data_IF_596355826045
#
_entry.id   IF_596355826045
#
_cell.length_a   1.000
_cell.length_b   1.000
_cell.length_c   1.000
_cell.angle_alpha   90.00
_cell.angle_beta   90.00
_cell.angle_gamma   90.00
#
_symmetry.space_group_name_H-M   'P 1'
#
loop_
_entity.id
_entity.type
_entity.pdbx_description
1 polymer ?
#
# COMPACT_ATOMS: atom_id res chain seq x y z
N UNK A 1 -17.72 5.72 21.56
CA UNK A 1 -16.77 6.35 21.37
C UNK A 1 -15.51 5.91 20.93
N UNK A 2 -15.10 5.85 19.67
CA UNK A 2 -14.11 5.15 18.45
C UNK A 2 -12.88 4.94 19.66
N UNK A 3 -12.47 3.57 19.59
CA UNK A 3 -11.60 3.21 20.61
C UNK A 3 -9.86 3.12 19.48
N UNK A 4 -9.99 3.42 18.83
CA UNK A 4 -8.77 3.74 17.42
C UNK A 4 -8.14 5.11 17.25
N UNK A 5 -7.29 5.40 16.74
CA UNK A 5 -6.90 6.46 16.14
C UNK A 5 -7.49 6.96 14.81
N UNK A 6 -7.90 8.05 14.40
CA UNK A 6 -8.24 8.43 13.85
C UNK A 6 -7.26 8.67 12.85
N UNK A 7 -7.84 8.18 11.29
CA UNK A 7 -6.70 8.17 10.43
C UNK A 7 -7.30 9.07 8.75
N UNK A 8 -8.39 9.57 9.12
CA UNK A 8 -9.16 10.55 8.31
C UNK A 8 -9.29 12.00 9.18
N UNK A 9 -9.36 12.97 8.20
CA UNK A 9 -9.26 14.11 8.63
C UNK A 9 -9.60 15.39 7.77
N UNK A 10 -10.57 16.16 7.81
CA UNK A 10 -10.93 17.19 7.02
C UNK A 10 -9.73 18.15 6.60
N UNK A 11 -9.29 18.03 5.07
CA UNK A 11 -8.31 18.76 4.88
C UNK A 11 -8.03 20.23 5.37
N UNK A 12 -8.86 20.87 4.98
CA UNK A 12 -8.53 22.72 5.77
C UNK A 12 -8.73 22.62 6.77
N UNK A 13 -9.12 21.89 7.83
CA UNK A 13 -9.14 22.10 9.45
C UNK A 13 -7.99 21.24 9.86
N UNK A 14 -7.43 20.05 9.62
CA UNK A 14 -7.12 18.76 10.64
C UNK A 14 -8.10 18.39 11.55
N UNK A 15 -9.14 18.67 11.32
CA UNK A 15 -10.53 18.16 12.51
C UNK A 15 -10.85 16.97 11.97
N UNK A 16 -11.28 15.80 12.97
CA UNK A 16 -11.94 14.31 12.51
C UNK A 16 -12.96 14.81 12.11
N UNK A 17 -12.99 13.76 10.66
CA UNK A 17 -13.54 13.51 10.44
C UNK A 17 -15.33 13.26 11.00
N UNK A 18 -16.76 13.87 10.88
CA UNK A 18 -17.53 13.02 11.83
C UNK A 18 -18.20 12.11 10.74
N UNK A 19 -18.71 10.95 11.63
CA UNK A 19 -19.33 9.94 11.29
C UNK A 19 -18.93 8.78 11.60
N UNK A 20 -19.54 7.72 10.86
CA UNK A 20 -18.45 6.30 11.29
C UNK A 20 -17.68 6.27 10.20
N UNK A 21 -16.72 5.61 10.49
CA UNK A 21 -15.74 5.41 9.57
C UNK A 21 -14.60 4.48 10.12
N UNK A 22 -13.61 3.48 9.15
CA UNK A 22 -13.18 2.40 9.92
C UNK A 22 -11.75 2.44 10.26
N UNK A 23 -11.77 3.32 11.16
CA UNK A 23 -10.78 3.85 11.74
C UNK A 23 -9.55 3.24 12.05
N UNK A 24 -9.51 1.59 12.48
CA UNK A 24 -9.01 0.70 12.70
C UNK A 24 -8.19 0.71 11.47
N UNK A 25 -6.79 1.45 10.94
CA UNK A 25 -5.93 1.24 9.97
C UNK A 25 -4.17 1.41 10.85
N UNK A 26 -3.82 -0.16 10.57
CA UNK A 26 -2.36 0.18 11.64
C UNK A 26 -1.79 0.36 10.28
N UNK A 27 -1.60 -0.10 9.19
CA UNK A 27 -1.40 0.32 8.55
C UNK A 27 -1.07 1.98 8.23
N UNK A 28 -2.36 2.76 8.59
CA UNK A 28 -2.42 4.42 7.93
C UNK A 28 -1.07 4.87 8.94
N UNK A 29 -1.27 4.31 10.15
CA UNK A 29 -0.34 4.74 11.47
C UNK A 29 0.97 4.07 11.43
N UNK A 30 1.21 3.20 10.74
CA UNK A 30 2.49 2.78 10.15
C UNK A 30 3.23 3.20 9.26
N UNK A 31 2.51 3.49 7.82
CA UNK A 31 3.30 4.56 7.07
C UNK A 31 3.36 6.28 7.41
N UNK A 32 2.60 6.72 8.66
CA UNK A 32 3.07 7.96 8.62
C UNK A 32 4.01 8.28 9.31
N UNK A 33 4.25 7.31 10.65
CA UNK A 33 5.65 6.64 11.28
C UNK A 33 6.81 6.67 10.52
N UNK A 34 6.27 6.19 9.58
CA UNK A 34 7.48 5.12 8.29
C UNK A 34 8.43 6.21 7.45
N UNK A 35 7.26 6.95 7.03
CA UNK A 35 8.02 8.22 6.16
C UNK A 35 8.01 9.44 7.02
N UNK A 36 7.70 10.02 7.90
CA UNK A 36 8.70 11.17 8.86
C UNK A 36 9.88 9.88 9.55
N UNK A 37 9.87 8.90 9.90
CA UNK A 37 11.10 8.54 9.94
C UNK A 37 12.28 8.33 8.93
N UNK A 38 11.91 8.13 7.74
CA UNK A 38 12.36 8.22 6.37
C UNK A 38 13.31 9.94 5.85
N UNK A 39 12.36 10.60 6.20
CA UNK A 39 12.98 11.69 5.90
C UNK A 39 13.66 12.36 7.07
N UNK A 40 13.87 11.87 7.93
CA UNK A 40 14.98 12.38 9.62
C UNK A 40 16.07 12.49 8.88
N UNK A 41 16.45 12.09 8.08
CA UNK A 41 18.67 11.91 7.64
C UNK A 41 18.04 13.35 6.68
N UNK A 42 17.01 13.95 6.37
CA UNK A 42 16.91 15.42 5.89
C UNK A 42 16.09 16.43 6.71
N UNK A 43 15.49 15.90 7.56
CA UNK A 43 14.73 16.90 8.53
C UNK A 43 14.92 16.39 9.71
N UNK A 44 15.80 16.24 10.68
CA UNK A 44 15.58 15.41 12.17
C UNK A 44 14.20 15.64 12.88
N UNK A 45 13.79 14.65 13.68
CA UNK A 45 12.62 15.25 14.10
C UNK A 45 12.65 15.80 15.42
N UNK A 46 11.74 16.83 15.68
CA UNK A 46 11.99 17.81 16.70
C UNK A 46 11.27 16.99 18.26
N UNK A 47 10.85 17.84 18.96
CA UNK A 47 10.86 16.73 20.37
C UNK A 47 9.36 16.65 20.33
N UNK A 48 8.53 17.26 19.93
CA UNK A 48 6.96 16.92 19.57
C UNK A 48 7.03 15.54 18.55
N UNK A 49 7.54 15.47 17.54
CA UNK A 49 7.70 14.27 16.44
C UNK A 49 8.26 13.69 17.31
N UNK A 50 9.17 13.37 18.20
CA UNK A 50 9.82 12.46 18.78
C UNK A 50 8.70 11.80 20.25
N UNK A 51 7.92 12.13 20.59
CA UNK A 51 6.97 12.31 21.56
C UNK A 51 6.19 11.12 20.72
N UNK A 52 5.33 12.18 19.37
CA UNK A 52 4.25 11.73 18.62
C UNK A 52 4.77 9.90 18.09
N UNK A 53 5.90 10.03 17.58
CA UNK A 53 6.45 8.22 16.95
C UNK A 53 6.70 7.47 18.17
N UNK A 54 6.97 8.14 19.15
CA UNK A 54 6.96 7.24 20.46
C UNK A 54 6.02 6.61 20.81
N UNK A 55 5.03 7.92 21.29
CA UNK A 55 3.03 7.24 21.17
C UNK A 55 2.79 6.18 20.43
N UNK A 56 2.84 6.60 19.40
CA UNK A 56 2.52 5.70 18.36
C UNK A 56 3.12 4.16 18.10
N UNK A 57 4.60 3.96 18.42
CA UNK A 57 4.87 2.50 18.77
C UNK A 57 4.40 2.20 19.67
N UNK A 58 4.39 2.76 21.04
CA UNK A 58 3.41 2.20 22.47
C UNK A 58 1.94 1.83 21.57
N UNK A 59 1.53 2.30 21.02
CA UNK A 59 -0.16 1.99 20.53
C UNK A 59 0.21 0.63 19.96
N UNK A 60 0.80 1.00 19.16
CA UNK A 60 1.07 -0.38 17.97
C UNK A 60 1.83 -2.10 19.06
N UNK A 61 2.22 -1.77 20.05
CA UNK A 61 2.80 -2.93 20.81
C UNK A 61 1.51 -3.23 21.82
N UNK A 62 1.02 -2.08 21.97
CA UNK A 62 -0.06 -2.86 23.24
C UNK A 62 -1.15 -3.45 23.26
N UNK A 63 -1.86 -2.91 21.38
CA UNK A 63 -2.55 -3.21 20.90
C UNK A 63 -2.58 -4.74 20.05
N UNK A 64 -0.97 -5.26 20.16
CA UNK A 64 -0.40 -6.65 19.85
C UNK A 64 -0.50 -6.44 18.32
N UNK A 65 0.06 -5.44 17.47
CA UNK A 65 -0.49 -5.15 16.24
C UNK A 65 -0.19 -6.40 15.21
N UNK A 66 0.90 -7.41 15.03
CA UNK A 66 1.05 -8.50 14.62
C UNK A 66 0.09 -9.49 14.94
N UNK A 67 -1.30 -9.24 15.61
CA UNK A 67 -2.36 -10.21 15.71
C UNK A 67 -3.71 -9.93 15.78
N UNK A 68 -3.70 -8.62 16.06
CA UNK A 68 -4.58 -7.44 16.04
C UNK A 68 -5.14 -7.13 14.36
N UNK A 69 -7.01 -7.41 14.71
CA UNK A 69 -7.92 -6.66 13.63
C UNK A 69 -7.89 -5.23 12.81
N UNK A 70 -7.56 -5.17 11.80
CA UNK A 70 -7.26 -3.58 11.57
C UNK A 70 -8.36 -3.74 10.02
N UNK A 71 -8.66 -2.62 9.53
CA UNK A 71 -9.44 -2.46 8.32
C UNK A 71 -8.22 -2.40 6.77
N UNK A 72 -7.27 -2.44 7.21
CA UNK A 72 -6.46 -2.27 6.13
C UNK A 72 -6.20 -0.71 5.58
N UNK A 73 -5.47 -1.11 4.02
CA UNK A 73 -5.27 0.02 3.22
C UNK A 73 -6.51 0.29 2.68
N UNK A 74 -7.25 -0.68 2.44
CA UNK A 74 -8.90 -0.62 1.64
C UNK A 74 -9.64 -0.53 2.77
N UNK A 75 -9.74 -0.07 3.82
CA UNK A 75 -10.88 0.70 4.46
C UNK A 75 -11.90 -0.26 4.77
N UNK A 76 -11.82 -1.54 4.52
CA UNK A 76 -12.86 -2.77 4.65
C UNK A 76 -13.18 -3.28 6.03
N UNK A 77 -13.86 -4.57 5.94
CA UNK A 77 -14.01 -5.39 7.08
C UNK A 77 -12.83 -5.96 8.20
N UNK A 78 -12.62 -5.69 9.10
CA UNK A 78 -10.93 -6.28 9.97
C UNK A 78 -10.56 -7.69 9.82
N UNK A 79 -9.70 -7.78 9.74
CA UNK A 79 -9.00 -8.93 9.50
C UNK A 79 -7.17 -8.54 9.67
N UNK A 80 -6.50 -9.68 9.91
CA UNK A 80 -5.39 -9.66 10.31
C UNK A 80 -4.57 -9.23 9.24
N UNK A 81 -4.43 -8.07 8.86
CA UNK A 81 -3.43 -8.41 7.10
C UNK A 81 -1.96 -8.07 7.10
N UNK A 82 -1.23 -8.65 6.50
CA UNK A 82 -0.36 -8.81 6.16
C UNK A 82 0.46 -7.71 6.09
N UNK A 83 -0.28 -6.65 5.47
CA UNK A 83 0.36 -5.28 4.71
C UNK A 83 0.19 -4.36 5.51
N UNK A 84 -0.64 -4.10 6.78
CA UNK A 84 -0.52 -3.74 7.90
C UNK A 84 0.58 -3.90 8.74
N UNK A 85 1.03 -5.27 9.12
CA UNK A 85 2.18 -5.59 10.03
C UNK A 85 3.50 -5.11 9.10
N UNK A 86 3.12 -5.55 8.05
CA UNK A 86 4.45 -4.98 7.42
C UNK A 86 4.72 -3.40 6.95
N UNK A 87 3.61 -2.67 7.29
CA UNK A 87 3.87 -1.05 7.35
C UNK A 87 4.45 -0.80 9.06
N UNK A 88 3.85 -1.99 9.97
CA UNK A 88 4.49 -1.32 11.31
C UNK A 88 5.41 -1.56 11.57
N UNK A 89 6.22 -3.13 11.15
CA UNK A 89 7.51 -3.71 10.99
C UNK A 89 8.79 -2.53 10.47
N UNK A 90 8.29 -2.23 8.95
CA UNK A 90 9.40 -0.94 8.21
C UNK A 90 9.15 -0.03 9.59
N UNK A 91 8.06 0.80 9.77
CA UNK A 91 8.28 1.73 10.69
C UNK A 91 8.83 1.63 12.42
N UNK A 92 8.73 0.45 12.87
CA UNK A 92 9.29 0.45 14.35
C UNK A 92 10.90 0.12 14.01
N UNK A 93 11.30 -0.78 12.76
CA UNK A 93 12.81 -0.62 12.33
C UNK A 93 13.61 0.50 12.18
N UNK A 94 12.67 1.49 11.45
CA UNK A 94 13.33 2.63 11.26
C UNK A 94 13.28 3.36 12.63
N UNK A 95 12.40 3.33 13.61
CA UNK A 95 12.47 4.01 14.80
C UNK A 95 13.42 3.17 15.79
N UNK A 96 13.63 2.48 15.53
CA UNK A 96 15.05 1.67 16.39
C UNK A 96 15.90 2.05 15.77
N UNK A 97 16.45 2.30 14.39
CA UNK A 97 17.49 2.51 13.97
C UNK A 97 17.88 4.27 14.02
N UNK A 98 16.95 4.77 14.13
CA UNK A 98 16.96 6.33 14.76
C UNK A 98 17.50 6.60 15.96
N UNK A 99 17.02 6.05 16.60
CA UNK A 99 17.38 6.07 18.15
C UNK A 99 18.67 5.62 18.47
N UNK A 100 19.25 4.89 17.21
CA UNK A 100 20.66 4.67 17.67
C UNK A 100 21.56 5.76 17.45
N UNK A 101 21.41 6.48 16.28
CA UNK A 101 21.81 7.53 16.11
C UNK A 101 21.80 8.93 16.96
N UNK A 102 20.52 9.15 16.94
CA UNK A 102 19.89 10.04 17.52
C UNK A 102 20.10 10.25 19.25
N UNK A 103 19.94 9.02 19.81
CA UNK A 103 19.72 8.95 21.22
C UNK A 103 18.26 8.51 21.63
N UNK A 104 18.48 7.54 22.82
CA UNK A 104 17.16 7.15 23.55
C UNK A 104 16.22 8.51 23.54
N UNK A 105 14.77 8.22 23.07
CA UNK A 105 13.43 9.40 23.54
C UNK A 105 12.32 8.50 23.87
N UNK A 106 11.47 9.10 24.31
CA UNK A 106 10.70 8.59 24.78
C UNK A 106 10.20 7.71 26.22
N UNK A 107 8.98 7.01 25.89
CA UNK A 107 8.67 5.67 26.89
C UNK A 107 8.82 4.56 26.36
N UNK A 108 9.14 4.04 25.29
CA UNK A 108 9.45 3.25 24.51
C UNK A 108 10.62 2.60 25.30
N UNK A 109 10.77 1.67 25.62
CA UNK A 109 12.65 0.79 25.77
C UNK A 109 12.92 -0.08 24.22
N UNK A 110 14.10 -0.02 24.26
CA UNK A 110 14.81 -0.63 22.79
C UNK A 110 14.07 -2.28 22.97
N UNK A 111 14.13 -2.77 24.35
CA UNK A 111 14.05 -4.52 24.33
C UNK A 111 12.75 -4.56 24.07
N UNK A 112 11.68 -3.72 25.08
CA UNK A 112 10.17 -3.95 23.98
C UNK A 112 10.00 -3.63 22.18
N UNK A 113 11.00 -2.27 21.97
CA UNK A 113 10.84 -2.76 20.50
C UNK A 113 11.23 -3.44 19.86
N UNK A 114 12.28 -3.97 20.24
CA UNK A 114 12.91 -5.52 19.46
C UNK A 114 12.13 -6.58 19.34
N UNK A 115 11.50 -6.46 20.43
CA UNK A 115 10.23 -7.74 21.05
C UNK A 115 9.14 -7.66 19.94
N UNK A 116 8.47 -6.53 19.54
CA UNK A 116 7.64 -5.90 18.84
C UNK A 116 8.07 -6.00 17.27
N UNK A 117 9.10 -5.54 16.88
CA UNK A 117 9.98 -5.80 15.44
C UNK A 117 9.48 -7.55 15.46
N UNK A 118 10.24 -8.48 16.48
CA UNK A 118 10.56 -9.71 16.19
C UNK A 118 8.72 -10.40 16.08
N UNK A 119 8.13 -10.21 16.81
CA UNK A 119 6.73 -10.55 16.58
C UNK A 119 5.82 -10.42 15.28
N UNK A 120 6.16 -8.77 14.86
CA UNK A 120 6.05 -8.58 13.37
C UNK A 120 6.32 -9.70 12.15
N UNK A 121 8.06 -9.37 12.57
CA UNK A 121 8.57 -10.23 11.45
C UNK A 121 7.70 -11.96 11.40
N UNK A 122 7.80 -12.44 12.66
CA UNK A 122 6.94 -13.85 12.69
C UNK A 122 5.44 -13.96 11.98
N UNK A 123 4.91 -12.71 12.27
CA UNK A 123 3.88 -12.84 11.91
C UNK A 123 3.74 -12.84 10.38
N UNK A 124 4.60 -12.30 9.89
CA UNK A 124 4.80 -12.36 8.55
C UNK A 124 5.31 -13.46 7.93
N UNK A 125 6.37 -13.86 8.64
CA UNK A 125 7.01 -15.00 7.86
C UNK A 125 5.72 -16.06 8.25
N UNK A 126 4.56 -16.28 8.88
CA UNK A 126 3.86 -17.24 8.86
C UNK A 126 2.52 -17.20 7.92
N UNK A 127 2.79 -15.55 7.47
CA UNK A 127 1.51 -15.10 6.65
C UNK A 127 1.44 -15.26 5.19
N UNK A 128 2.36 -15.02 4.72
CA UNK A 128 3.08 -14.65 3.35
C UNK A 128 3.51 -16.05 2.86
N UNK A 129 3.17 -16.17 1.41
CA UNK A 129 2.62 -15.14 0.56
C UNK A 129 1.50 -14.32 0.55
N UNK A 130 0.32 -14.70 1.52
CA UNK A 130 -1.29 -14.56 1.99
C UNK A 130 -1.30 -13.14 2.34
N UNK A 131 -2.13 -12.26 2.22
CA UNK A 131 -2.43 -10.96 2.98
C UNK A 131 -3.50 -11.30 3.96
N UNK A 132 -4.03 -12.20 4.26
CA UNK A 132 -5.13 -12.83 5.40
C UNK A 132 -5.78 -13.58 5.29
N UNK A 133 -5.03 -14.99 5.31
CA UNK A 133 -5.43 -16.36 5.34
C UNK A 133 -6.48 -16.62 6.29
N UNK A 134 -7.62 -16.91 6.15
CA UNK A 134 -7.78 -17.71 5.17
C UNK A 134 -8.68 -16.97 3.93
N UNK A 135 -9.24 -15.91 4.84
CA UNK A 135 -10.12 -14.76 4.57
C UNK A 135 -9.26 -14.19 2.88
N UNK A 136 -8.49 -13.74 2.98
CA UNK A 136 -8.03 -12.98 1.48
C UNK A 136 -6.41 -13.67 1.16
N UNK A 137 -6.00 -14.29 0.54
CA UNK A 137 -5.18 -15.38 -0.20
C UNK A 137 -4.12 -14.42 -0.98
N UNK A 138 -4.56 -13.60 -2.12
CA UNK A 138 -4.06 -12.72 -2.72
C UNK A 138 -4.45 -11.62 -2.88
N UNK A 139 -4.08 -10.80 -2.64
CA UNK A 139 -4.09 -8.75 -2.52
C UNK A 139 -2.62 -8.19 -3.12
N UNK A 140 -3.01 -7.08 -3.92
CA UNK A 140 -1.85 -5.90 -4.38
C UNK A 140 -1.30 -5.48 -3.36
N UNK A 141 -2.03 -5.35 -2.28
CA UNK A 141 -1.75 -4.76 -0.84
C UNK A 141 -0.02 -5.43 -0.49
N UNK A 142 -0.21 -6.29 -0.87
CA UNK A 142 1.05 -6.82 -0.48
C UNK A 142 2.39 -6.91 -1.21
N UNK A 143 2.72 -6.32 -2.51
CA UNK A 143 3.16 -5.04 -3.48
C UNK A 143 3.99 -4.34 -2.02
N UNK A 144 3.32 -3.28 -1.47
CA UNK A 144 3.99 -2.21 -0.95
C UNK A 144 4.88 -3.17 0.39
N UNK A 145 4.76 -4.16 0.62
CA UNK A 145 6.24 -4.73 1.52
C UNK A 145 7.33 -4.99 0.60
N UNK A 146 7.24 -5.02 -0.47
CA UNK A 146 8.28 -5.10 -1.36
C UNK A 146 8.78 -3.47 -1.55
N UNK A 147 8.14 -3.24 -2.11
CA UNK A 147 7.90 -1.43 -2.65
C UNK A 147 6.92 -0.68 -2.08
N UNK A 148 7.40 0.23 -1.55
CA UNK A 148 8.41 1.06 -0.97
C UNK A 148 9.02 0.30 0.38
N UNK A 149 8.51 -0.46 1.08
CA UNK A 149 8.61 -0.60 2.75
C UNK A 149 10.01 -2.03 2.32
N UNK A 150 10.31 -2.49 1.83
CA UNK A 150 10.97 -3.50 1.69
C UNK A 150 11.26 -3.94 3.36
N UNK A 151 10.28 -4.66 3.52
CA UNK A 151 10.02 -6.16 4.85
C UNK A 151 9.89 -7.01 4.07
N UNK A 152 10.05 -7.75 3.15
CA UNK A 152 10.34 -8.81 2.27
C UNK A 152 12.20 -9.05 1.91
N UNK A 153 12.55 -9.71 2.74
CA UNK A 153 14.21 -9.55 2.73
C UNK A 153 14.11 -10.64 1.30
N UNK A 154 13.60 -11.87 1.91
CA UNK A 154 14.31 -13.17 0.49
C UNK A 154 13.49 -13.56 -0.65
N UNK A 155 14.17 -13.48 -1.31
CA UNK A 155 13.80 -13.53 -3.16
C UNK A 155 12.94 -14.93 -3.34
N UNK A 156 12.40 -15.82 -2.46
CA UNK A 156 11.48 -16.76 -3.23
C UNK A 156 10.06 -16.35 -2.38
N UNK A 157 10.05 -15.73 -1.39
CA UNK A 157 8.31 -14.85 -1.00
C UNK A 157 8.23 -13.88 -1.88
N UNK A 158 9.12 -13.09 -2.59
CA UNK A 158 9.24 -11.94 -2.93
C UNK A 158 8.45 -12.47 -4.54
N UNK A 159 9.02 -13.48 -5.10
CA UNK A 159 8.53 -13.95 -6.68
C UNK A 159 7.47 -15.09 -6.48
N UNK A 160 7.18 -15.55 -5.44
CA UNK A 160 6.04 -15.86 -4.86
C UNK A 160 4.70 -14.72 -4.75
N UNK A 161 4.63 -13.72 -4.32
CA UNK A 161 4.07 -12.71 -3.98
C UNK A 161 3.40 -11.78 -5.68
N UNK A 162 4.68 -12.00 -6.46
CA UNK A 162 5.19 -11.08 -8.08
C UNK A 162 3.63 -12.00 -8.68
N UNK A 163 4.00 -13.25 -8.40
CA UNK A 163 3.76 -14.70 -9.25
C UNK A 163 2.06 -14.44 -9.00
N UNK A 164 1.65 -14.87 -7.85
CA UNK A 164 -0.24 -14.32 -7.41
C UNK A 164 -0.39 -13.18 -7.78
N UNK A 165 0.16 -11.96 -8.03
CA UNK A 165 -0.51 -10.78 -8.21
C UNK A 165 -0.66 -11.11 -9.79
N UNK A 166 0.48 -11.20 -10.39
CA UNK A 166 0.61 -11.72 -11.79
C UNK A 166 -0.66 -12.40 -12.65
N UNK A 167 -0.61 -13.81 -12.03
CA UNK A 167 -1.47 -14.57 -12.36
C UNK A 167 -2.65 -14.37 -11.90
N UNK A 168 -3.64 -13.61 -11.53
CA UNK A 168 -4.61 -13.06 -10.21
C UNK A 168 -4.98 -12.13 -10.62
N UNK A 169 -4.45 -10.95 -10.65
CA UNK A 169 -4.57 -9.35 -10.42
C UNK A 169 -4.27 -8.90 -11.84
N UNK A 170 -3.73 -8.78 -12.62
CA UNK A 170 -3.25 -8.24 -13.96
C UNK A 170 -4.53 -8.56 -14.65
N UNK A 171 -4.95 -7.12 -15.20
CA UNK A 171 -5.78 -7.15 -15.85
C UNK A 171 -5.44 -6.40 -17.18
N UNK A 172 -6.69 -6.25 -17.97
CA UNK A 172 -6.31 -5.53 -19.36
C UNK A 172 -5.56 -4.11 -19.25
N UNK A 173 -6.33 -3.40 -18.16
CA UNK A 173 -5.70 -1.77 -18.46
C UNK A 173 -4.67 -1.13 -16.72
N UNK A 174 -5.18 -2.37 -15.96
CA UNK A 174 -4.26 -2.09 -14.53
C UNK A 174 -4.60 -3.38 -13.79
N UNK A 175 -4.23 -3.53 -12.11
CA UNK A 175 -3.98 -4.57 -11.74
C UNK A 175 -5.20 -4.13 -10.91
N UNK A 176 -6.12 -5.36 -10.38
CA UNK A 176 -6.98 -5.48 -9.40
C UNK A 176 -6.54 -5.39 -7.89
N UNK A 177 -7.19 -4.63 -6.85
CA UNK A 177 -6.54 -5.49 -5.51
C UNK A 177 -6.77 -6.73 -4.93
N UNK A 178 -7.94 -7.10 -5.37
CA UNK A 178 -7.77 -8.45 -5.34
C UNK A 178 -9.07 -9.14 -5.52
N UNK A 179 -9.19 -10.73 -5.84
CA UNK A 179 -9.95 -11.29 -6.55
C UNK A 179 -11.96 -11.29 -5.54
N UNK A 180 -12.80 -10.53 -6.48
CA UNK A 180 -14.04 -10.37 -5.76
C UNK A 180 -13.81 -9.17 -5.42
N UNK A 181 -13.59 -8.30 -5.84
CA UNK A 181 -12.83 -6.66 -4.98
C UNK A 181 -14.69 -6.43 -5.71
N UNK A 182 -15.81 -5.68 -5.41
CA UNK A 182 -17.10 -5.21 -5.30
C UNK A 182 -16.85 -3.28 -5.72
N UNK A 183 -15.59 -3.45 -5.40
CA UNK A 183 -15.33 -1.62 -5.03
C UNK A 183 -15.47 -1.03 -6.44
N UNK A 184 -15.92 0.20 -7.41
CA UNK A 184 -15.89 0.54 -8.32
C UNK A 184 -15.85 -0.88 -9.46
N UNK A 185 -16.67 -2.45 -9.49
CA UNK A 185 -17.29 -3.35 -9.95
C UNK A 185 -17.38 -2.36 -11.33
N UNK A 186 -18.71 -3.21 -11.94
CA UNK A 186 -19.22 -2.74 -13.73
C UNK A 186 -20.07 -2.11 -13.47
N UNK A 187 -20.47 -1.48 -14.36
CA UNK A 187 -21.74 -0.35 -14.30
C UNK A 187 -22.35 0.55 -13.20
N UNK A 188 -20.33 0.87 -12.12
CA UNK A 188 -20.90 1.22 -10.74
C UNK A 188 -21.71 2.09 -10.82
N UNK A 189 -21.22 3.16 -11.40
CA UNK A 189 -22.42 4.84 -11.53
C UNK A 189 -23.36 4.26 -11.37
N UNK A 190 -24.40 3.66 -12.56
CA UNK A 190 -25.82 3.09 -12.71
C UNK A 190 -26.35 2.25 -11.55
N UNK A 191 -25.69 1.78 -10.89
CA UNK A 191 -25.89 1.35 -9.63
C UNK A 191 -26.24 2.21 -8.09
N UNK A 192 -25.04 2.99 -8.11
CA UNK A 192 -25.16 3.84 -6.86
C UNK A 192 -24.88 5.42 -7.34
N UNK A 193 -25.84 6.53 -7.02
CA UNK A 193 -25.99 7.87 -7.37
C UNK A 193 -24.17 8.45 -6.62
N UNK A 194 -23.81 9.58 -7.05
CA UNK A 194 -22.40 10.34 -7.03
C UNK A 194 -22.24 10.16 -5.28
N UNK A 195 -23.21 10.89 -4.53
CA UNK A 195 -22.85 10.73 -3.03
C UNK A 195 -23.00 9.81 -2.43
N UNK A 196 -23.17 8.71 -2.82
CA UNK A 196 -23.22 7.19 -2.23
C UNK A 196 -21.76 6.23 -2.31
N UNK A 197 -20.82 6.95 -4.02
CA UNK A 197 -20.45 6.30 -4.02
C UNK A 197 -19.05 5.92 -3.22
N UNK A 198 -18.79 6.81 -2.48
CA UNK A 198 -17.52 7.30 -1.76
C UNK A 198 -17.74 6.95 -0.10
N UNK A 199 -19.24 6.70 0.13
CA UNK A 199 -19.63 6.52 2.02
C UNK A 199 -18.68 5.22 2.55
N UNK A 200 -18.62 5.39 3.51
CA UNK A 200 -18.27 3.92 4.18
C UNK A 200 -19.35 2.47 4.09
N UNK A 201 -19.00 2.21 2.76
CA UNK A 201 -19.95 0.54 3.19
C UNK A 201 -19.08 -0.50 3.73
N UNK A 202 -17.82 -0.76 4.77
CA UNK A 202 -17.56 -1.32 5.64
C UNK A 202 -18.91 -2.31 6.35
N UNK A 203 -19.96 -2.08 6.25
CA UNK A 203 -21.01 -2.30 7.01
C UNK A 203 -22.07 -2.90 5.67
N UNK A 204 -22.06 -2.84 3.82
CA UNK A 204 -23.06 -2.92 3.48
C UNK A 204 -22.29 -3.83 2.18
N UNK A 205 -20.61 -4.42 2.27
CA UNK A 205 -20.02 -4.94 1.17
C UNK A 205 -21.02 -6.41 0.38
N UNK A 206 -21.40 -6.72 1.58
CA UNK A 206 -22.63 -7.55 0.95
C UNK A 206 -23.39 -7.30 -0.34
N UNK A 207 -24.24 -6.14 -0.34
CA UNK A 207 -24.91 -5.49 -1.10
C UNK A 207 -24.14 -5.51 -2.41
N UNK A 208 -22.94 -5.26 -2.96
CA UNK A 208 -22.34 -4.73 -3.68
C UNK A 208 -21.51 -6.01 -4.13
N UNK A 209 -21.50 -7.37 -3.41
CA UNK A 209 -20.69 -8.13 -4.14
C UNK A 209 -21.94 -8.96 -4.52
N UNK A 210 -23.00 -8.42 -4.35
CA UNK A 210 -24.34 -9.53 -5.30
C UNK A 210 -23.97 -8.72 -6.84
N UNK A 211 -23.93 -7.62 -7.17
CA UNK A 211 -23.75 -6.86 -7.75
C UNK A 211 -22.87 -7.48 -8.78
N UNK A 212 -21.28 -7.92 -8.56
CA UNK A 212 -20.02 -8.30 -9.27
C UNK A 212 -20.03 -9.17 -10.12
N UNK A 213 -20.27 -9.15 -11.41
CA UNK A 213 -19.86 -9.82 -12.00
C UNK A 213 -18.72 -10.61 -12.26
N UNK A 214 -18.06 -11.83 -11.96
CA UNK A 214 -16.53 -12.47 -12.14
C UNK A 214 -15.96 -11.99 -12.91
N UNK A 215 -14.20 -11.30 -13.11
CA UNK A 215 -13.74 -10.54 -13.95
C UNK A 215 -13.84 -9.35 -14.06
N UNK A 216 -14.96 -9.00 -13.60
CA UNK A 216 -15.30 -7.39 -14.04
C UNK A 216 -14.40 -6.27 -12.32
N UNK A 217 -14.13 -6.45 -11.54
CA UNK A 217 -13.55 -6.02 -10.56
C UNK A 217 -12.16 -4.57 -11.20
N UNK A 218 -12.40 -4.05 -10.93
CA UNK A 218 -12.08 -2.37 -11.17
C UNK A 218 -10.37 -3.09 -10.94
N UNK A 219 -9.64 -2.18 -12.03
CA UNK A 219 -8.82 -1.77 -12.16
C UNK A 219 -7.78 -0.51 -11.75
N UNK A 220 -6.72 -0.96 -10.94
CA UNK A 220 -6.17 -0.01 -9.81
C UNK A 220 -4.74 0.84 -11.23
N UNK A 221 -4.54 2.32 -10.88
CA UNK A 221 -4.01 2.56 -11.86
C UNK A 221 -2.40 2.48 -11.23
N UNK A 222 -2.43 2.88 -9.44
CA UNK A 222 -1.19 2.75 -9.08
C UNK A 222 -0.21 1.86 -8.72
N UNK A 223 -0.68 0.16 -8.99
CA UNK A 223 0.19 -0.89 -8.87
C UNK A 223 1.60 -1.22 -10.42
N UNK A 224 0.85 -0.76 -11.55
CA UNK A 224 2.18 -0.51 -12.29
C UNK A 224 3.51 -0.08 -12.62
N UNK A 225 3.05 1.43 -11.55
CA UNK A 225 4.23 1.87 -11.53
C UNK A 225 5.09 1.00 -10.36
N UNK A 226 4.48 0.69 -9.29
CA UNK A 226 4.67 -0.16 -8.28
C UNK A 226 5.80 -1.14 -8.75
N UNK A 227 4.90 -2.03 -9.76
CA UNK A 227 5.86 -3.05 -10.22
C UNK A 227 7.17 -2.68 -10.98
N UNK A 228 7.02 -1.68 -11.83
CA UNK A 228 7.76 -1.47 -12.77
C UNK A 228 9.12 -0.91 -11.65
N UNK A 229 9.11 0.11 -10.31
CA UNK A 229 10.06 0.16 -9.11
C UNK A 229 10.60 -1.23 -8.65
N UNK A 230 9.37 -2.37 -8.60
CA UNK A 230 10.52 -3.40 -7.97
C UNK A 230 11.38 -4.01 -9.21
N UNK A 231 10.55 -4.36 -10.44
CA UNK A 231 11.65 -4.63 -11.46
C UNK A 231 13.10 -3.84 -11.89
N UNK A 232 12.62 -2.86 -11.47
CA UNK A 232 14.15 -1.27 -11.55
C UNK A 232 15.11 -2.22 -10.54
N UNK A 233 14.42 -1.72 -9.44
CA UNK A 233 14.95 -2.83 -8.09
C UNK A 233 16.10 -3.55 -8.29
N UNK A 234 15.57 -4.52 -9.11
CA UNK A 234 15.93 -5.94 -9.42
C UNK A 234 16.91 -5.67 -10.55
N UNK A 235 16.59 -5.03 -11.45
CA UNK A 235 17.41 -5.16 -12.81
C UNK A 235 18.85 -4.40 -12.46
N UNK A 236 18.84 -3.41 -11.75
CA UNK A 236 19.72 -3.13 -10.99
C UNK A 236 20.93 -3.25 -10.13
N UNK A 237 20.19 -4.63 -9.62
CA UNK A 237 21.13 -5.46 -9.02
C UNK A 237 22.10 -6.57 -9.92
N UNK A 238 21.38 -6.95 -10.92
CA UNK A 238 21.74 -8.25 -12.09
C UNK A 238 21.60 -7.07 -13.39
N UNK A 239 22.21 -6.19 -13.53
CA UNK A 239 21.80 -5.68 -15.03
C UNK A 239 22.28 -6.34 -16.19
N UNK A 240 22.74 -7.96 -15.99
CA UNK A 240 22.65 -8.69 -17.40
C UNK A 240 21.05 -9.80 -17.43
N UNK A 241 20.68 -9.63 -16.09
CA UNK A 241 18.92 -9.95 -16.59
C UNK A 241 17.92 -8.79 -17.03
N UNK A 242 18.30 -8.77 -18.32
CA UNK A 242 17.64 -7.97 -19.49
C UNK A 242 15.87 -7.88 -19.01
N UNK A 243 15.39 -9.40 -19.32
CA UNK A 243 13.99 -9.76 -18.88
C UNK A 243 12.99 -8.78 -17.86
N UNK A 244 14.34 -8.73 -16.71
CA UNK A 244 13.74 -7.45 -15.72
C UNK A 244 13.51 -5.97 -16.12
N UNK A 245 14.30 -5.69 -17.30
CA UNK A 245 14.34 -4.39 -17.96
C UNK A 245 12.83 -4.42 -18.69
N UNK A 246 12.53 -5.31 -19.32
CA UNK A 246 11.95 -5.50 -20.00
C UNK A 246 10.28 -5.56 -19.32
N UNK A 247 10.79 -6.50 -18.31
CA UNK A 247 9.20 -6.10 -17.26
C UNK A 247 9.02 -4.38 -16.52
N UNK A 248 9.96 -4.34 -16.22
CA UNK A 248 10.05 -2.50 -15.51
C UNK A 248 9.60 -1.42 -16.87
N UNK A 249 10.01 -1.98 -18.03
CA UNK A 249 9.72 -0.98 -19.41
C UNK A 249 8.06 -1.34 -19.29
N UNK A 250 7.38 -2.60 -19.72
CA UNK A 250 6.11 -3.34 -19.68
C UNK A 250 4.90 -2.21 -19.08
N UNK A 251 5.57 -2.16 -17.36
CA UNK A 251 4.35 -1.67 -16.66
C UNK A 251 5.14 -0.66 -16.39
N UNK A 252 5.53 0.01 -16.58
CA UNK A 252 6.19 2.04 -17.11
C UNK A 252 5.36 2.25 -18.09
N UNK A 253 5.05 1.46 -19.15
CA UNK A 253 4.24 2.14 -20.37
C UNK A 253 2.66 1.69 -20.08
N UNK A 254 2.40 0.75 -19.59
CA UNK A 254 0.80 0.32 -18.86
C UNK A 254 0.53 1.85 -18.13
N UNK A 255 1.64 2.25 -17.04
CA UNK A 255 1.53 3.27 -16.41
C UNK A 255 0.96 4.91 -17.02
N UNK A 256 1.36 4.96 -18.47
CA UNK A 256 1.16 5.88 -19.24
C UNK A 256 0.46 5.47 -19.89
N UNK A 257 -0.54 4.68 -20.36
CA UNK A 257 -1.62 4.02 -21.40
C UNK A 257 -2.59 4.72 -20.19
N UNK A 258 -2.70 4.47 -18.65
CA UNK A 258 -3.56 4.65 -17.57
C UNK A 258 -4.22 6.19 -17.35
N UNK A 259 -2.78 7.26 -18.23
CA UNK A 259 -3.16 8.61 -17.93
C UNK A 259 -4.69 8.92 -18.45
N UNK A 260 -5.06 10.16 -18.16
CA UNK A 260 -6.33 10.50 -19.14
C UNK A 260 -5.88 10.83 -20.40
N UNK A 261 -6.88 11.53 -21.65
CA UNK A 261 -5.95 12.13 -22.46
C UNK A 261 -5.78 14.03 -22.07
N UNK A 262 -5.76 14.12 -20.81
CA UNK A 262 -5.38 15.61 -20.58
C UNK A 262 -3.96 15.20 -19.46
N UNK A 263 -3.75 13.85 -19.78
CA UNK A 263 -2.23 13.49 -18.57
C UNK A 263 -2.82 13.28 -16.99
N UNK A 264 -3.16 12.82 -16.59
CA UNK A 264 -3.86 13.09 -15.11
C UNK A 264 -4.06 11.20 -15.29
N UNK A 265 -3.63 11.41 -13.63
CA UNK A 265 -3.71 9.88 -13.17
C UNK A 265 -4.55 9.32 -12.27
N UNK A 266 -5.33 8.86 -13.19
CA UNK A 266 -6.43 8.12 -12.13
C UNK A 266 -6.66 7.46 -10.61
N UNK A 267 -7.37 7.02 -10.21
CA UNK A 267 -7.57 5.98 -8.81
C UNK A 267 -7.78 4.06 -9.62
N UNK A 268 -8.76 4.19 -10.52
CA UNK A 268 -8.78 2.90 -11.23
C UNK A 268 -9.70 3.47 -12.34
N UNK A 269 -10.18 2.50 -13.16
CA UNK A 269 -10.65 1.77 -14.00
C UNK A 269 -11.54 0.95 -13.97
N UNK A 270 -13.04 1.28 -14.28
CA UNK A 270 -13.92 0.38 -14.22
C UNK A 270 -14.56 -0.16 -15.44
N UNK A 271 -15.33 -1.46 -15.48
CA UNK A 271 -16.14 -1.33 -17.04
C UNK A 271 -17.64 -0.64 -17.15
N UNK A 272 -17.55 0.01 -17.88
CA UNK A 272 -18.46 0.02 -18.28
C UNK A 272 -19.33 -0.23 -19.61
N UNK A 273 -20.31 -0.56 -19.51
CA UNK A 273 -20.58 -1.92 -20.69
C UNK A 273 -19.80 -2.62 -21.12
N UNK A 274 -18.96 -2.73 -22.01
CA UNK A 274 -17.58 -3.28 -22.71
C UNK A 274 -16.39 -2.41 -22.59
N UNK A 275 -16.50 -1.39 -21.88
CA UNK A 275 -15.33 -0.02 -22.06
C UNK A 275 -14.81 0.15 -20.75
N UNK A 276 -13.59 0.09 -20.91
CA UNK A 276 -12.99 0.22 -19.47
C UNK A 276 -13.08 2.10 -19.20
N UNK A 277 -13.86 2.86 -17.92
CA UNK A 277 -13.38 3.70 -17.99
C UNK A 277 -12.82 4.70 -16.69
N UNK A 278 -12.01 5.73 -16.31
CA UNK A 278 -11.72 5.92 -15.43
C UNK A 278 -12.59 6.64 -14.16
N UNK A 279 -12.80 5.98 -12.81
CA UNK A 279 -13.56 6.99 -12.10
C UNK A 279 -13.62 8.15 -11.86
N UNK A 280 -14.57 8.83 -11.08
CA UNK A 280 -14.32 10.11 -10.48
C UNK A 280 -13.19 10.53 -9.92
N UNK A 281 -12.51 9.93 -9.17
CA UNK A 281 -11.37 10.23 -8.59
C UNK A 281 -9.80 10.62 -9.54
N UNK A 282 -10.28 11.59 -9.86
CA UNK A 282 -9.06 11.94 -11.03
C UNK A 282 -8.86 13.44 -10.66
N UNK A 283 -7.70 13.90 -10.67
CA UNK A 283 -6.38 13.18 -10.66
C UNK A 283 -5.96 12.65 -8.64
N UNK A 284 -5.89 10.95 -8.91
CA UNK A 284 -5.31 10.18 -7.38
C UNK A 284 -3.85 11.00 -6.91
N UNK A 285 -3.71 11.30 -5.73
CA UNK A 285 -2.57 11.79 -5.49
C UNK A 285 -1.59 10.49 -5.34
N UNK A 286 -2.10 9.12 -4.96
CA UNK A 286 -1.20 7.99 -4.71
C UNK A 286 -0.91 7.45 -5.32
N UNK A 287 -1.78 7.47 -7.01
CA UNK A 287 -1.31 7.14 -8.44
C UNK A 287 -0.13 7.89 -8.84
N UNK A 288 -0.17 9.57 -8.71
CA UNK A 288 0.79 10.30 -9.22
C UNK A 288 2.10 10.39 -8.37
N UNK A 289 2.09 9.71 -7.30
CA UNK A 289 3.36 9.68 -6.34
C UNK A 289 4.18 8.60 -6.86
N UNK A 290 3.59 7.19 -6.87
CA UNK A 290 4.17 5.97 -7.63
C UNK A 290 4.42 6.16 -9.01
N UNK A 291 3.83 6.96 -9.92
CA UNK A 291 4.24 7.22 -11.53
C UNK A 291 5.39 8.33 -11.13
N UNK A 292 5.68 9.20 -10.34
CA UNK A 292 6.75 10.07 -10.03
C UNK A 292 8.08 9.20 -9.38
N UNK A 293 8.48 7.80 -8.58
CA UNK A 293 8.70 7.12 -8.36
C UNK A 293 8.98 6.29 -9.21
N UNK A 294 8.14 5.70 -9.92
CA UNK A 294 8.64 4.79 -11.40
C UNK A 294 9.32 5.57 -12.38
N UNK A 295 9.25 6.88 -12.76
CA UNK A 295 10.11 7.19 -13.79
C UNK A 295 11.46 7.17 -13.00
N UNK A 296 11.57 7.90 -11.68
CA UNK A 296 12.70 8.02 -11.22
C UNK A 296 13.80 7.10 -11.38
N UNK A 297 12.87 5.80 -10.96
CA UNK A 297 13.54 4.18 -11.13
C UNK A 297 13.89 3.70 -12.65
N UNK A 298 13.41 4.28 -13.27
CA UNK A 298 13.43 4.02 -15.00
C UNK A 298 14.59 4.98 -15.61
N UNK A 299 14.88 6.09 -14.79
CA UNK A 299 15.98 7.27 -15.04
C UNK A 299 17.43 6.66 -14.46
N UNK A 300 17.47 6.07 -12.99
CA UNK A 300 18.46 5.19 -12.55
C UNK A 300 18.50 3.69 -13.44
N UNK A 301 17.94 2.85 -14.03
CA UNK A 301 17.80 2.13 -14.95
C UNK A 301 18.86 2.41 -16.58
N UNK A 302 18.42 3.43 -16.97
CA UNK A 302 18.94 3.77 -17.79
C UNK A 302 20.63 4.82 -17.96
N UNK A 303 20.36 4.99 -16.89
CA UNK A 303 22.19 5.50 -16.04
C UNK A 303 22.74 4.15 -15.98
N UNK A 304 22.58 3.13 -15.57
CA UNK A 304 23.17 2.00 -15.14
C UNK A 304 23.57 1.23 -17.11
N UNK A 305 22.41 1.74 -17.79
CA UNK A 305 22.62 1.21 -19.12
C UNK A 305 24.36 1.56 -19.75
N UNK A 306 23.69 3.00 -19.35
CA UNK A 306 24.64 4.39 -20.08
C UNK A 306 26.49 3.73 -19.86
N UNK A 307 26.53 3.39 -18.22
CA UNK A 307 27.73 3.34 -17.32
C UNK A 307 28.20 1.90 -18.46
N UNK A 308 27.58 0.95 -18.82
CA UNK A 308 28.21 -0.77 -19.17
C UNK A 308 28.02 -1.05 -20.60
N UNK A 309 27.91 0.48 -21.33
CA UNK A 309 28.39 0.72 -22.87
C UNK A 309 29.36 0.95 -22.93
#
# INVERSE_FOLDING_TARGET
VQERPHVRFVADTGAEVGGSWAHAQNDALGYAMWMRLRLADVEALDSTECETVDVLAQYCGAIEYWSDQDSGAWEEARKVNASSIGAVVAALTLLRDYRRSAGTFGGVNDRDLDRWIASGRAALAKSLPFESPPARRTDAALLFLIHPLSVVEDRRTEDMMLSLVRARLVGEVGIRRYVGDSYFCQDYDEWFPPAERTMDFSSQVGLRDELLRPGCEAQWCLFDPILSSIYAARFRRDPRRTDLLRAQLRHFSRALEQLTSDGQAPELYYLKGDTWIPNEHVPLAWTQANLAVALRALKQSAEVLRSAA
#
